data_IF_550912204976
#
_entry.id   IF_550912204976
#
_cell.length_a   1.000
_cell.length_b   1.000
_cell.length_c   1.000
_cell.angle_alpha   90.00
_cell.angle_beta   90.00
_cell.angle_gamma   90.00
#
_symmetry.space_group_name_H-M   'P 1'
#
loop_
_entity.id
_entity.type
_entity.pdbx_description
1 polymer ?
#
# COMPACT_ATOMS: atom_id res chain seq x y z
N UNK A 1 -49.93 -16.80 4.81
CA UNK A 1 -48.36 -17.39 4.79
C UNK A 1 -48.12 -15.64 4.52
N UNK A 2 -47.36 -15.05 5.97
CA UNK A 2 -46.75 -13.80 6.12
C UNK A 2 -45.72 -13.96 5.23
N UNK A 3 -44.95 -12.79 4.67
CA UNK A 3 -43.53 -12.86 4.09
C UNK A 3 -42.38 -12.71 4.86
N UNK A 4 -41.76 -13.85 4.89
CA UNK A 4 -40.57 -13.56 5.65
C UNK A 4 -39.54 -12.37 5.55
N UNK A 5 -39.66 -11.40 6.31
CA UNK A 5 -38.62 -9.89 6.58
C UNK A 5 -37.04 -10.67 5.97
N UNK A 6 -36.94 -9.92 5.08
CA UNK A 6 -35.23 -10.10 4.72
C UNK A 6 -34.57 -9.45 5.74
N UNK A 7 -34.08 -10.51 6.64
CA UNK A 7 -32.90 -10.15 7.63
C UNK A 7 -31.91 -9.27 6.75
N UNK A 8 -31.93 -7.67 7.63
CA UNK A 8 -31.12 -6.60 6.49
C UNK A 8 -30.02 -6.66 7.55
N UNK A 9 -28.62 -7.37 7.67
CA UNK A 9 -28.00 -7.65 7.89
C UNK A 9 -27.30 -6.11 8.45
N UNK A 10 -26.97 -6.59 10.20
CA UNK A 10 -26.33 -4.88 10.30
C UNK A 10 -25.21 -4.26 9.53
N UNK A 11 -24.95 -3.33 8.75
CA UNK A 11 -23.86 -3.06 7.85
C UNK A 11 -22.75 -3.35 8.59
N UNK A 12 -22.69 -3.00 9.89
CA UNK A 12 -20.91 -3.46 10.96
C UNK A 12 -20.92 -4.58 10.68
N UNK A 13 -22.11 -5.71 11.13
CA UNK A 13 -22.21 -6.84 10.93
C UNK A 13 -21.65 -7.35 9.41
N UNK A 14 -21.75 -6.88 8.64
CA UNK A 14 -21.60 -7.29 7.15
C UNK A 14 -19.76 -6.78 6.97
N UNK A 15 -19.33 -5.78 7.39
CA UNK A 15 -18.22 -5.12 7.33
C UNK A 15 -17.41 -5.72 7.93
N UNK A 16 -17.48 -6.09 9.57
CA UNK A 16 -16.39 -7.37 10.19
C UNK A 16 -16.36 -8.70 9.36
N UNK A 17 -17.78 -8.91 9.12
CA UNK A 17 -17.60 -10.28 8.09
C UNK A 17 -16.09 -10.27 6.97
N UNK A 18 -16.83 -9.13 6.22
CA UNK A 18 -15.34 -8.80 4.80
C UNK A 18 -14.52 -8.70 5.27
N UNK A 19 -14.11 -7.94 6.58
CA UNK A 19 -12.71 -7.84 7.27
C UNK A 19 -11.81 -8.67 7.43
N UNK A 20 -13.12 -10.49 8.19
CA UNK A 20 -12.74 -11.59 8.51
C UNK A 20 -12.10 -12.17 6.98
N UNK A 21 -12.89 -12.17 6.40
CA UNK A 21 -12.76 -12.86 4.80
C UNK A 21 -11.14 -12.40 4.25
N UNK A 22 -10.95 -10.83 4.67
CA UNK A 22 -9.98 -9.92 3.98
C UNK A 22 -8.73 -10.67 4.23
N UNK A 23 -8.76 -10.57 5.69
CA UNK A 23 -7.98 -10.88 6.59
C UNK A 23 -7.10 -12.88 6.37
N UNK A 24 -8.26 -13.29 6.33
CA UNK A 24 -8.25 -14.97 6.29
C UNK A 24 -7.55 -15.08 5.05
N UNK A 25 -7.95 -14.16 3.80
CA UNK A 25 -7.56 -14.16 2.59
C UNK A 25 -6.10 -14.59 2.89
N UNK A 26 -5.29 -12.72 3.04
CA UNK A 26 -4.30 -12.72 3.06
C UNK A 26 -3.44 -13.67 3.97
N UNK A 27 -3.97 -14.15 4.73
CA UNK A 27 -2.85 -15.38 5.56
C UNK A 27 -2.65 -16.26 4.98
N UNK A 28 -3.66 -16.77 3.86
CA UNK A 28 -3.36 -18.17 2.66
C UNK A 28 -2.22 -17.80 2.00
N UNK A 29 -2.71 -16.33 1.04
CA UNK A 29 -1.46 -15.66 0.46
C UNK A 29 -0.33 -15.30 0.40
N UNK A 30 -0.40 -15.35 1.40
CA UNK A 30 1.71 -15.03 2.49
C UNK A 30 1.58 -16.70 2.45
N UNK A 31 1.37 -17.76 2.56
CA UNK A 31 1.53 -18.89 3.26
C UNK A 31 1.70 -19.79 2.36
N UNK A 32 1.02 -19.38 0.96
CA UNK A 32 1.52 -20.21 -0.39
C UNK A 32 1.09 -19.77 -1.73
N UNK A 33 1.24 -18.22 -1.82
CA UNK A 33 1.06 -17.45 -2.64
C UNK A 33 -0.48 -17.01 -2.88
N UNK A 34 -0.60 -16.62 -3.94
CA UNK A 34 -1.83 -15.90 -4.58
C UNK A 34 -2.40 -17.14 -5.53
N UNK A 35 -1.69 -17.91 -6.39
CA UNK A 35 -1.65 -18.89 -7.31
C UNK A 35 -2.23 -20.32 -6.35
N UNK A 36 -1.57 -20.49 -5.18
CA UNK A 36 -1.50 -21.67 -4.18
C UNK A 36 -2.65 -21.60 -3.39
N UNK A 37 -2.95 -20.63 -2.92
CA UNK A 37 -4.10 -20.30 -2.47
C UNK A 37 -5.74 -20.58 -2.70
N UNK A 38 -7.00 -21.28 -2.29
CA UNK A 38 -8.04 -21.90 -3.08
C UNK A 38 -9.38 -20.96 -2.20
N UNK A 39 -10.57 -21.17 -2.44
CA UNK A 39 -11.15 -20.47 -1.85
C UNK A 39 -11.56 -21.23 -1.03
N UNK A 40 -11.73 -22.68 -1.02
CA UNK A 40 -12.00 -23.70 0.15
C UNK A 40 -10.82 -23.68 1.45
N UNK A 41 -9.73 -23.03 1.11
CA UNK A 41 -8.73 -22.61 2.06
C UNK A 41 -9.02 -21.63 2.83
N UNK A 42 -9.28 -20.84 1.79
CA UNK A 42 -9.89 -19.15 2.60
C UNK A 42 -11.16 -19.39 3.57
N UNK A 43 -12.05 -20.44 2.88
CA UNK A 43 -13.07 -20.70 3.66
C UNK A 43 -12.81 -21.36 5.14
N UNK A 44 -12.02 -22.03 4.99
CA UNK A 44 -11.53 -22.95 6.24
C UNK A 44 -10.66 -21.81 7.18
N UNK A 45 -9.77 -21.28 6.50
CA UNK A 45 -9.45 -20.13 7.38
C UNK A 45 -10.18 -19.13 8.39
N UNK A 46 -10.93 -18.61 7.27
CA UNK A 46 -11.99 -17.74 7.65
C UNK A 46 -13.02 -18.32 8.79
N UNK A 47 -13.37 -19.59 8.89
CA UNK A 47 -14.19 -20.54 9.28
C UNK A 47 -15.74 -20.13 9.39
N UNK A 48 -16.03 -19.88 7.88
CA UNK A 48 -17.17 -19.79 7.38
C UNK A 48 -16.95 -20.43 5.97
N UNK A 49 -18.40 -20.72 5.83
CA UNK A 49 -18.75 -22.24 4.81
C UNK A 49 -18.14 -20.72 3.24
N UNK A 50 -17.96 -21.72 2.32
CA UNK A 50 -17.83 -20.76 0.78
C UNK A 50 -18.90 -20.27 0.56
N UNK A 51 -20.21 -20.99 0.58
CA UNK A 51 -21.75 -19.91 0.35
C UNK A 51 -21.47 -19.23 0.60
N UNK A 52 -21.21 -18.73 1.98
CA UNK A 52 -21.02 -17.45 2.88
C UNK A 52 -20.49 -16.23 2.08
N UNK A 53 -18.91 -17.10 1.77
CA UNK A 53 -17.82 -15.74 1.39
C UNK A 53 -18.45 -15.44 -0.08
N UNK A 54 -18.96 -15.95 -0.47
CA UNK A 54 -19.38 -15.62 -1.80
C UNK A 54 -20.34 -14.65 -1.85
N UNK A 55 -21.29 -14.50 -0.86
CA UNK A 55 -22.01 -13.47 -0.94
C UNK A 55 -21.37 -12.30 -0.56
N UNK A 56 -20.09 -12.18 0.02
CA UNK A 56 -19.42 -11.11 0.17
C UNK A 56 -18.35 -10.65 -1.14
N UNK A 57 -17.80 -11.44 -1.92
CA UNK A 57 -17.15 -11.60 -3.12
C UNK A 57 -17.58 -12.49 -3.96
N UNK A 58 -17.62 -11.98 -5.05
CA UNK A 58 -17.42 -12.75 -6.17
C UNK A 58 -16.86 -14.10 -6.57
N UNK A 59 -15.63 -14.33 -6.62
CA UNK A 59 -14.32 -14.38 -7.09
C UNK A 59 -13.04 -14.09 -5.42
N UNK A 60 -12.10 -14.96 -5.98
CA UNK A 60 -10.41 -14.55 -5.81
C UNK A 60 -9.86 -13.29 -5.89
N UNK A 61 -10.36 -13.25 -7.03
CA UNK A 61 -9.96 -12.03 -7.92
C UNK A 61 -10.38 -10.85 -7.09
N UNK A 62 -11.79 -10.82 -6.64
CA UNK A 62 -12.47 -9.78 -6.02
C UNK A 62 -11.94 -9.65 -4.49
N UNK A 63 -11.56 -10.80 -3.95
CA UNK A 63 -10.46 -10.40 -2.71
C UNK A 63 -9.55 -10.06 -2.74
N UNK A 64 -8.39 -10.69 -3.73
CA UNK A 64 -7.26 -9.86 -4.21
C UNK A 64 -7.06 -8.21 -4.33
N UNK A 65 -8.20 -8.05 -5.20
CA UNK A 65 -8.74 -6.88 -5.39
C UNK A 65 -8.83 -5.79 -4.00
N UNK A 66 -9.95 -6.49 -3.14
CA UNK A 66 -10.16 -5.87 -1.84
C UNK A 66 -9.27 -5.56 -0.87
N UNK A 67 -7.91 -6.78 -1.25
CA UNK A 67 -6.82 -6.29 -0.03
C UNK A 67 -5.95 -5.07 -0.62
N UNK A 68 -6.07 -4.96 -1.91
CA UNK A 68 -4.71 -4.33 -2.58
C UNK A 68 -5.93 -2.21 -2.72
N UNK A 69 -6.75 -2.77 -2.87
CA UNK A 69 -7.98 -1.26 -2.20
C UNK A 69 -7.56 -0.95 -0.59
N UNK A 70 -8.02 -1.91 0.08
CA UNK A 70 -7.09 -1.49 1.52
C UNK A 70 -5.81 -1.06 2.07
N UNK A 71 -5.13 -1.64 1.42
CA UNK A 71 -3.40 -1.48 1.64
C UNK A 71 -3.36 0.06 0.87
N UNK A 72 -3.85 0.24 -0.08
CA UNK A 72 -4.19 2.04 -0.93
C UNK A 72 -4.45 2.87 0.73
N UNK A 73 -5.84 1.94 0.95
CA UNK A 73 -6.63 3.55 2.02
C UNK A 73 -5.61 3.38 3.10
N UNK A 74 -4.96 2.46 4.00
CA UNK A 74 -3.73 3.01 4.41
C UNK A 74 -3.26 3.56 4.29
N UNK A 75 -2.20 3.61 2.58
CA UNK A 75 -1.51 4.55 2.28
C UNK A 75 -1.62 6.13 2.67
N UNK A 76 -2.97 6.19 1.63
CA UNK A 76 -3.77 7.26 2.00
C UNK A 76 -3.62 8.04 3.45
N UNK A 77 -3.71 7.14 4.37
CA UNK A 77 -4.32 7.70 5.60
C UNK A 77 -3.15 7.86 6.26
N UNK A 78 -1.59 7.51 5.96
CA UNK A 78 -0.43 8.58 6.18
C UNK A 78 0.21 9.22 5.19
N UNK A 79 -0.33 9.65 3.98
CA UNK A 79 -0.25 10.66 2.92
C UNK A 79 -1.23 11.75 4.10
N UNK A 80 -2.52 11.86 4.37
CA UNK A 80 -3.19 12.60 5.23
C UNK A 80 -2.79 13.25 6.06
N UNK A 81 -2.05 12.12 7.02
CA UNK A 81 -1.13 12.64 8.20
C UNK A 81 -0.64 13.71 7.58
N UNK A 82 0.52 13.54 6.86
CA UNK A 82 1.20 14.65 6.45
C UNK A 82 1.05 15.93 5.75
N UNK A 83 -0.23 15.87 5.53
CA UNK A 83 -1.22 17.18 4.40
C UNK A 83 -1.90 18.01 5.43
N UNK A 84 -2.37 16.78 7.14
CA UNK A 84 -2.61 17.64 8.28
C UNK A 84 -1.48 18.20 9.19
N UNK A 85 -0.22 17.53 8.80
CA UNK A 85 1.03 18.12 9.40
C UNK A 85 0.92 19.67 9.69
N UNK A 86 1.04 20.22 10.56
CA UNK A 86 1.35 21.86 10.75
C UNK A 86 2.84 21.60 10.45
N UNK A 87 2.72 22.53 9.86
CA UNK A 87 4.80 23.39 9.33
C UNK A 87 5.05 22.98 7.87
N UNK A 88 6.23 22.80 7.98
CA UNK A 88 6.85 22.55 6.90
C UNK A 88 6.81 21.42 6.44
N UNK A 89 6.96 21.04 4.88
CA UNK A 89 6.30 19.57 3.92
C UNK A 89 7.54 18.41 4.66
N UNK A 90 8.85 19.33 4.41
CA UNK A 90 10.12 18.20 4.45
C UNK A 90 10.35 17.73 5.97
N UNK A 91 9.52 18.55 7.15
CA UNK A 91 9.74 17.99 8.60
C UNK A 91 8.74 16.82 8.19
N UNK A 92 7.48 16.89 7.94
CA UNK A 92 6.51 15.65 7.77
C UNK A 92 6.64 14.39 7.02
N UNK A 93 7.67 15.04 6.37
CA UNK A 93 7.99 13.62 5.89
C UNK A 93 9.18 12.73 5.89
N UNK A 94 10.16 13.86 6.99
CA UNK A 94 11.21 13.15 7.39
C UNK A 94 10.70 12.54 8.51
N UNK A 95 9.79 13.25 9.58
CA UNK A 95 9.37 12.32 10.74
C UNK A 95 8.73 10.81 10.48
N UNK A 96 7.45 10.95 9.40
CA UNK A 96 7.27 9.67 8.95
C UNK A 96 7.61 9.13 8.23
N UNK A 97 9.13 9.16 8.41
CA UNK A 97 9.62 8.05 6.97
C UNK A 97 10.18 6.88 7.91
N UNK A 98 10.62 6.98 9.24
CA UNK A 98 10.33 5.98 10.23
C UNK A 98 9.22 4.56 9.80
N UNK A 99 8.31 5.13 9.85
CA UNK A 99 6.82 4.33 9.93
C UNK A 99 6.74 4.08 8.13
N UNK A 100 7.02 4.31 6.97
CA UNK A 100 7.69 4.25 5.70
C UNK A 100 8.31 3.33 5.53
N UNK A 101 9.36 3.13 6.31
CA UNK A 101 10.25 2.14 6.42
C UNK A 101 10.05 0.60 6.99
N UNK A 102 9.27 0.96 8.11
CA UNK A 102 9.14 -0.02 8.54
C UNK A 102 7.94 -0.94 7.51
N UNK A 103 6.81 0.06 7.04
CA UNK A 103 5.97 -0.84 6.37
C UNK A 103 6.76 -1.51 4.74
N UNK A 104 7.42 -0.83 4.68
CA UNK A 104 8.37 -1.23 3.49
C UNK A 104 9.02 -2.54 3.82
N UNK A 105 9.66 -2.41 4.57
CA UNK A 105 10.24 -3.81 5.36
C UNK A 105 9.84 -4.97 6.07
N UNK A 106 8.60 -4.85 6.06
CA UNK A 106 7.44 -5.87 6.74
C UNK A 106 7.31 -6.98 5.61
N UNK A 107 8.24 -7.71 5.59
CA UNK A 107 8.07 -8.96 4.72
C UNK A 107 6.64 -10.10 4.85
N UNK A 108 6.17 -9.94 6.19
CA UNK A 108 4.68 -10.85 6.48
C UNK A 108 3.83 -9.87 5.44
N UNK A 109 3.19 -8.24 5.71
CA UNK A 109 2.57 -7.89 5.33
C UNK A 109 2.71 -7.85 3.28
N UNK A 110 4.13 -7.89 2.78
CA UNK A 110 4.37 -7.67 1.46
C UNK A 110 4.95 -8.59 0.27
N UNK A 111 4.49 -9.87 1.41
CA UNK A 111 4.34 -11.03 0.13
C UNK A 111 3.17 -11.41 -1.17
N UNK A 112 2.08 -10.77 -0.60
CA UNK A 112 1.38 -10.41 -1.26
C UNK A 112 1.94 -9.63 -2.58
N UNK A 113 2.38 -8.48 -1.95
CA UNK A 113 3.11 -7.57 -3.26
C UNK A 113 3.77 -7.97 -4.13
N UNK A 114 4.84 -8.66 -4.31
CA UNK A 114 5.46 -9.40 -4.91
C UNK A 114 4.75 -10.48 -5.86
N UNK A 115 4.06 -11.50 -5.43
CA UNK A 115 3.19 -12.05 -5.85
C UNK A 115 2.28 -11.36 -7.06
N UNK A 116 1.80 -10.13 -6.25
CA UNK A 116 0.76 -9.18 -7.27
C UNK A 116 1.92 -8.97 -8.76
N UNK A 117 2.79 -7.96 -7.65
CA UNK A 117 3.89 -7.56 -9.36
C UNK A 117 4.35 -8.95 -10.17
N UNK A 118 4.29 -9.75 -10.07
CA UNK A 118 4.60 -11.03 -10.55
C UNK A 118 3.03 -11.14 -11.40
N UNK A 119 2.14 -11.39 -10.82
CA UNK A 119 0.63 -11.51 -11.71
C UNK A 119 0.41 -10.60 -12.54
N UNK A 120 1.23 -9.19 -12.49
CA UNK A 120 0.54 -8.23 -13.59
C UNK A 120 0.97 -8.18 -14.93
N UNK A 121 2.67 -9.24 -14.90
CA UNK A 121 3.10 -9.23 -15.94
C UNK A 121 2.02 -9.98 -16.94
N UNK A 122 1.07 -11.02 -16.43
CA UNK A 122 0.19 -12.09 -16.97
C UNK A 122 -1.37 -11.27 -16.70
N UNK A 123 -1.46 -10.74 -16.15
CA UNK A 123 -2.75 -10.82 -15.55
C UNK A 123 -3.38 -8.78 -16.23
N UNK A 124 -4.23 -8.39 -16.91
CA UNK A 124 -3.97 -7.04 -17.21
C UNK A 124 -5.00 -6.42 -16.03
N UNK A 125 -6.28 -7.18 -15.14
CA UNK A 125 -6.41 -6.52 -14.30
C UNK A 125 -5.94 -6.17 -13.47
N UNK A 126 -5.22 -6.78 -12.92
CA UNK A 126 -4.01 -6.50 -11.73
C UNK A 126 -3.07 -5.70 -11.73
N UNK A 127 -2.52 -5.68 -13.15
CA UNK A 127 -1.87 -4.83 -13.58
C UNK A 127 -2.26 -2.77 -13.97
N UNK A 128 -3.71 -3.15 -14.16
CA UNK A 128 -4.22 -1.72 -13.84
C UNK A 128 -4.78 -1.48 -12.77
N UNK A 129 -5.36 -2.24 -11.69
CA UNK A 129 -4.99 -1.42 -10.38
C UNK A 129 -3.91 -1.99 -9.75
N UNK A 130 -3.20 -1.89 -10.07
CA UNK A 130 -1.80 -1.69 -9.50
C UNK A 130 -0.83 -0.08 -10.25
N UNK A 131 -1.08 0.19 -11.29
CA UNK A 131 -1.23 1.28 -12.03
C UNK A 131 -2.00 2.67 -11.26
N UNK A 132 -2.98 2.14 -11.25
CA UNK A 132 -4.04 2.92 -10.57
C UNK A 132 -3.56 3.31 -9.19
N UNK A 133 -3.22 2.26 -8.68
CA UNK A 133 -2.84 2.36 -7.06
C UNK A 133 -1.42 3.32 -7.46
N UNK A 134 -0.21 3.09 -7.98
CA UNK A 134 0.45 3.93 -8.41
C UNK A 134 0.51 5.85 -8.66
N UNK A 135 -0.64 5.93 -9.73
CA UNK A 135 -0.89 6.98 -9.79
C UNK A 135 -1.33 8.09 -9.12
N UNK A 136 -2.26 7.35 -8.04
CA UNK A 136 -2.65 7.94 -7.08
C UNK A 136 -1.82 8.35 -6.03
N UNK A 137 -1.13 7.23 -5.76
CA UNK A 137 -0.10 7.87 -4.28
C UNK A 137 0.97 8.58 -5.19
N UNK A 138 1.23 8.69 -6.04
CA UNK A 138 2.68 9.37 -6.57
C UNK A 138 1.75 10.84 -6.88
N UNK A 139 0.27 10.94 -7.56
CA UNK A 139 -0.62 12.23 -7.38
C UNK A 139 -0.76 13.20 -5.79
N UNK A 140 -0.98 12.38 -4.87
CA UNK A 140 -0.54 13.09 -3.60
C UNK A 140 0.77 13.52 -3.13
N UNK A 141 1.50 13.03 -3.36
CA UNK A 141 2.96 13.10 -3.51
C UNK A 141 3.33 14.41 -3.84
N UNK A 142 2.78 14.70 -5.42
CA UNK A 142 2.87 15.19 -5.99
C UNK A 142 2.29 16.82 -5.91
N UNK A 143 0.92 16.94 -5.07
CA UNK A 143 0.31 17.80 -4.20
C UNK A 143 0.56 18.29 -3.04
N UNK A 144 1.18 17.51 -2.00
CA UNK A 144 2.30 17.68 -0.97
C UNK A 144 3.10 18.57 -1.28
N UNK A 145 4.12 18.31 -2.04
CA UNK A 145 5.29 18.50 -2.83
C UNK A 145 5.53 19.89 -3.32
N UNK A 146 4.00 20.33 -4.22
CA UNK A 146 3.55 21.16 -4.03
C UNK A 146 2.98 22.30 -4.00
N UNK A 147 3.03 22.10 -2.50
CA UNK A 147 1.75 22.91 -1.78
C UNK A 147 3.04 24.09 -1.37
N UNK A 148 2.19 25.53 -0.91
CA UNK A 148 2.85 26.34 -0.59
C UNK A 148 4.07 26.41 0.52
N UNK A 149 3.41 25.04 1.50
CA UNK A 149 4.71 24.53 2.59
C UNK A 149 5.95 23.91 2.14
N UNK A 150 6.01 23.58 0.51
CA UNK A 150 7.37 23.17 0.18
C UNK A 150 8.10 23.55 0.14
N UNK A 151 9.29 23.67 -0.07
CA UNK A 151 10.92 24.23 -0.51
C UNK A 151 10.99 23.80 -1.60
N UNK A 152 9.96 22.92 -2.53
CA UNK A 152 10.19 22.14 -4.21
C UNK A 152 8.63 23.26 -4.70
N UNK A 153 8.03 24.19 -4.11
CA UNK A 153 6.75 24.43 -4.58
C UNK A 153 6.86 24.94 -5.89
N UNK A 154 7.96 26.09 -6.55
CA UNK A 154 8.18 26.81 -7.52
C UNK A 154 9.58 25.78 -8.73
N UNK A 155 9.44 24.73 -8.84
CA UNK A 155 10.74 23.67 -9.15
C UNK A 155 9.71 23.29 -10.50
N UNK A 156 10.48 22.85 -11.20
CA UNK A 156 9.94 22.67 -13.04
C UNK A 156 9.12 21.16 -12.43
N UNK A 157 7.92 20.88 -13.18
CA UNK A 157 7.51 19.62 -13.16
C UNK A 157 7.91 18.69 -13.39
N UNK A 158 8.60 18.55 -14.56
CA UNK A 158 9.76 17.05 -14.92
C UNK A 158 10.37 17.01 -13.40
N UNK A 159 11.04 18.09 -13.13
CA UNK A 159 11.97 17.67 -11.87
C UNK A 159 11.40 17.01 -10.92
N UNK A 160 10.08 18.08 -10.49
CA UNK A 160 9.28 17.40 -9.22
C UNK A 160 8.93 15.57 -9.77
N UNK A 161 8.39 15.79 -11.19
CA UNK A 161 7.75 14.26 -11.58
C UNK A 161 8.93 12.93 -11.13
N UNK A 162 10.38 13.66 -11.65
CA UNK A 162 11.70 12.69 -11.51
C UNK A 162 12.21 12.66 -9.63
N UNK A 163 11.82 13.65 -9.07
CA UNK A 163 12.12 13.57 -7.54
C UNK A 163 11.09 12.50 -7.01
N UNK A 164 9.31 12.84 -7.34
CA UNK A 164 8.63 11.50 -6.38
C UNK A 164 8.84 9.95 -7.39
N UNK A 165 9.66 9.55 -8.33
CA UNK A 165 9.79 8.62 -9.08
C UNK A 165 11.26 7.61 -8.58
N UNK A 166 12.26 8.88 -8.36
CA UNK A 166 13.13 8.45 -7.28
C UNK A 166 12.93 8.10 -5.75
N UNK A 167 12.12 8.64 -4.92
CA UNK A 167 11.81 8.54 -3.94
C UNK A 167 10.92 7.00 -3.97
N UNK A 168 9.89 6.80 -4.73
CA UNK A 168 8.63 6.12 -4.55
C UNK A 168 10.14 4.74 -5.16
N UNK A 169 10.38 4.23 -6.27
CA UNK A 169 11.77 3.66 -6.15
C UNK A 169 12.50 3.33 -4.98
N UNK A 170 13.38 4.66 -4.24
CA UNK A 170 13.79 3.78 -3.34
C UNK A 170 12.59 3.21 -2.08
N UNK A 171 11.70 3.63 -1.71
CA UNK A 171 11.18 3.01 -0.78
C UNK A 171 10.41 1.58 -1.42
N UNK A 172 10.17 1.69 -2.58
CA UNK A 172 9.77 0.04 -2.96
C UNK A 172 10.80 -0.89 -2.95
N UNK A 173 11.99 -0.39 -3.29
CA UNK A 173 13.38 -1.01 -3.48
C UNK A 173 13.94 -1.93 -2.01
N UNK A 174 12.82 -1.28 -0.58
CA UNK A 174 13.47 -1.91 0.74
C UNK A 174 13.00 -3.15 0.98
N UNK A 175 11.69 -3.46 0.36
CA UNK A 175 11.36 -4.72 0.16
C UNK A 175 11.95 -5.69 -0.42
N UNK A 176 13.11 -5.59 -1.58
CA UNK A 176 13.66 -6.59 -2.27
C UNK A 176 14.64 -6.88 -1.28
N UNK A 177 15.46 -5.31 -0.62
CA UNK A 177 16.72 -5.85 -0.23
C UNK A 177 16.59 -6.14 1.44
N UNK A 178 14.93 -6.17 2.16
CA UNK A 178 15.36 -6.92 2.91
C UNK A 178 14.47 -8.68 3.02
N UNK A 179 14.15 -9.18 1.96
CA UNK A 179 14.28 -10.03 1.27
C UNK A 179 15.71 -10.61 1.05
N UNK A 180 16.45 -9.95 0.62
CA UNK A 180 17.88 -10.44 -0.01
C UNK A 180 18.61 -10.40 1.20
N UNK A 181 18.21 -9.63 2.07
CA UNK A 181 19.44 -9.07 3.46
C UNK A 181 18.50 -9.18 4.65
N UNK A 182 18.15 -10.41 5.13
CA UNK A 182 16.99 -10.56 6.24
C UNK A 182 17.31 -9.62 7.52
N UNK A 183 19.11 -9.81 8.00
CA UNK A 183 19.34 -8.73 8.93
C UNK A 183 19.42 -7.29 8.67
N UNK A 184 19.49 -6.78 7.48
CA UNK A 184 18.44 -5.90 7.92
C UNK A 184 17.85 -5.26 8.81
N UNK A 185 18.33 -3.81 9.01
CA UNK A 185 17.61 -3.23 10.43
C UNK A 185 16.77 -1.98 9.74
N UNK A 186 15.33 -1.32 10.22
CA UNK A 186 15.17 0.15 9.98
C UNK A 186 16.37 1.12 10.49
N UNK A 187 16.92 0.72 11.58
CA UNK A 187 18.27 2.09 11.85
C UNK A 187 19.50 1.91 10.71
N UNK A 188 20.02 0.93 10.28
CA UNK A 188 20.62 0.77 9.09
C UNK A 188 20.04 1.95 7.85
N UNK A 189 19.21 1.47 8.08
CA UNK A 189 18.42 1.59 6.72
C UNK A 189 18.52 3.55 6.74
N UNK A 190 17.80 3.84 7.61
CA UNK A 190 17.54 5.29 8.12
C UNK A 190 18.81 6.02 8.20
N UNK A 191 19.94 5.89 8.69
CA UNK A 191 21.25 6.48 8.33
C UNK A 191 21.73 6.76 7.04
N UNK A 192 21.04 5.70 5.85
CA UNK A 192 21.64 6.85 4.37
C UNK A 192 20.50 7.14 3.96
N UNK A 193 19.32 6.51 4.21
CA UNK A 193 18.13 6.81 3.61
C UNK A 193 17.25 8.38 3.97
N UNK A 194 17.32 9.00 4.91
CA UNK A 194 17.05 9.82 5.52
C UNK A 194 17.83 11.12 5.21
N UNK A 195 19.07 11.04 4.78
CA UNK A 195 19.90 12.41 4.42
C UNK A 195 20.09 12.32 3.05
N UNK A 196 19.52 11.13 2.10
CA UNK A 196 19.13 10.84 0.74
C UNK A 196 17.82 11.44 0.76
N UNK A 197 16.90 11.18 1.30
CA UNK A 197 15.40 11.35 1.13
C UNK A 197 15.29 12.94 1.54
N UNK A 198 16.12 13.74 2.36
CA UNK A 198 16.38 15.32 2.45
C UNK A 198 16.80 15.86 1.23
N UNK A 199 18.02 15.69 0.57
CA UNK A 199 18.25 16.20 -0.81
C UNK A 199 16.95 16.04 -1.72
N UNK A 200 16.38 14.55 -1.97
CA UNK A 200 15.28 14.68 -3.23
C UNK A 200 13.92 15.51 -2.42
N UNK A 201 14.08 15.85 -1.30
CA UNK A 201 12.95 17.30 -0.65
C UNK A 201 13.11 18.41 -0.68
N UNK A 202 14.54 18.93 -1.11
CA UNK A 202 14.73 20.13 -0.88
C UNK A 202 15.48 20.64 -2.44
N UNK A 203 15.50 21.98 -2.92
CA UNK A 203 16.30 22.48 -3.99
C UNK A 203 17.35 21.71 -4.36
N UNK A 204 17.73 21.39 -5.43
CA UNK A 204 19.40 21.03 -5.48
C UNK A 204 20.52 21.91 -5.34
N UNK A 205 21.21 22.08 -4.64
CA UNK A 205 22.37 22.80 -4.78
C UNK A 205 22.87 23.69 -6.40
N UNK A 206 22.68 24.49 -6.77
CA UNK A 206 23.15 24.82 -8.39
C UNK A 206 24.66 24.47 -8.64
N UNK A 207 24.64 24.16 -9.68
CA UNK A 207 26.17 23.20 -9.82
C UNK A 207 26.98 24.33 -10.01
N UNK A 208 27.76 24.71 -9.35
CA UNK A 208 28.94 25.88 -9.80
C UNK A 208 29.59 25.46 -10.53
#
# INVERSE_FOLDING_TARGET
MKPKAKRQTDPAIALARREQILSAAAECFRRKGYHGAGMAEISKTAGMSAGHIYNYFESKEAIIESIIEKDMEEMFSIFQKFEDHPGDVLAALLDGLNIGVQRHMDTGSCVIDLDMMAEAGRNIKVATLLRETDIQARGRMRQLLASERSALKDIDELELESRINVIFSMMAGLLLRKLLYPELTEETVLIALRPAMKTLLMPFDEAQ
#
